data_IF_225839139931
#
_entry.id   IF_225839139931
#
_cell.length_a   1.000
_cell.length_b   1.000
_cell.length_c   1.000
_cell.angle_alpha   90.00
_cell.angle_beta   90.00
_cell.angle_gamma   90.00
#
_symmetry.space_group_name_H-M   'P 1'
#
loop_
_entity.id
_entity.type
_entity.pdbx_description
1 polymer ?
#
# COMPACT_ATOMS: atom_id res chain seq x y z
N UNK A 1 -2.39 31.09 12.39
CA UNK A 1 -3.83 30.44 11.88
C UNK A 1 -3.87 30.04 10.93
N UNK A 2 -2.88 29.42 10.13
CA UNK A 2 -3.03 28.20 8.53
C UNK A 2 -2.19 27.36 9.10
N UNK A 3 -1.61 27.07 10.33
CA UNK A 3 -0.86 25.73 10.53
C UNK A 3 -1.89 24.63 10.59
N UNK A 4 -3.04 24.63 10.98
CA UNK A 4 -4.21 23.64 10.80
C UNK A 4 -4.73 23.16 9.56
N UNK A 5 -4.97 24.05 8.86
CA UNK A 5 -5.17 24.04 7.89
C UNK A 5 -5.05 23.17 6.55
N UNK A 6 -5.56 22.12 5.39
CA UNK A 6 -4.98 21.61 4.49
C UNK A 6 -4.54 22.47 3.70
N UNK A 7 -3.33 21.74 3.10
CA UNK A 7 -1.88 22.50 2.31
C UNK A 7 -1.98 21.84 1.12
N UNK A 8 -2.30 22.13 -0.23
CA UNK A 8 -1.73 21.44 -1.46
C UNK A 8 -0.43 21.72 -1.70
N UNK A 9 0.16 20.46 -1.71
CA UNK A 9 1.70 20.47 -1.44
C UNK A 9 2.19 19.70 -3.39
N UNK A 10 1.34 19.02 -3.89
CA UNK A 10 1.45 18.45 -5.27
C UNK A 10 -0.22 18.14 -5.83
N UNK A 11 -0.20 18.51 -7.25
CA UNK A 11 -1.33 18.15 -7.85
C UNK A 11 -0.93 17.78 -9.06
N UNK A 12 -1.21 16.68 -9.73
CA UNK A 12 -0.76 16.12 -11.28
C UNK A 12 -2.00 15.68 -12.50
N UNK A 13 -1.73 16.28 -13.38
CA UNK A 13 -3.22 16.20 -14.40
C UNK A 13 -2.40 14.93 -14.74
N UNK A 14 -2.84 13.66 -14.29
CA UNK A 14 -2.44 11.79 -14.97
C UNK A 14 -2.88 11.53 -13.79
N UNK A 15 -3.02 9.80 -14.05
CA UNK A 15 -3.62 9.07 -13.35
C UNK A 15 -2.52 8.56 -12.27
N UNK A 16 -2.34 8.35 -10.81
CA UNK A 16 -2.10 7.59 -9.60
C UNK A 16 -1.24 6.45 -10.25
N UNK A 17 0.81 6.81 -9.59
CA UNK A 17 1.35 6.10 -10.00
C UNK A 17 1.17 4.29 -9.94
N UNK A 18 1.99 3.98 -9.38
CA UNK A 18 2.07 2.23 -9.51
C UNK A 18 1.54 1.50 -10.30
N UNK A 19 1.80 1.56 -11.44
CA UNK A 19 1.62 0.55 -12.39
C UNK A 19 -0.30 0.46 -12.58
N UNK A 20 -1.21 1.23 -11.84
CA UNK A 20 -2.34 0.89 -12.28
C UNK A 20 -3.07 0.15 -10.82
N UNK A 21 -1.57 -0.44 -9.72
CA UNK A 21 -2.52 -0.86 -9.05
C UNK A 21 -3.97 -0.67 -8.11
N UNK A 22 -3.70 1.06 -7.93
CA UNK A 22 -4.82 1.65 -7.43
C UNK A 22 -6.47 1.58 -8.30
N UNK A 23 -6.66 0.72 -9.34
CA UNK A 23 -7.65 0.92 -10.38
C UNK A 23 -8.50 0.06 -9.64
N UNK A 24 -8.78 -1.62 -9.68
CA UNK A 24 -9.09 -2.51 -8.70
C UNK A 24 -9.18 -1.57 -7.25
N UNK A 25 -8.80 -1.03 -6.52
CA UNK A 25 -9.30 -0.42 -5.09
C UNK A 25 -10.25 0.45 -5.22
N UNK A 26 -10.02 1.50 -6.05
CA UNK A 26 -10.69 2.88 -6.11
C UNK A 26 -12.51 2.64 -7.08
N UNK A 27 -12.05 1.56 -7.60
CA UNK A 27 -13.09 0.74 -8.39
C UNK A 27 -14.17 0.20 -7.21
N UNK A 28 -13.61 -0.15 -6.29
CA UNK A 28 -14.51 -1.10 -4.96
C UNK A 28 -14.80 0.14 -4.32
N UNK A 29 -14.66 0.88 -4.12
CA UNK A 29 -14.22 2.31 -2.81
C UNK A 29 -15.37 3.22 -3.48
N UNK A 30 -15.35 3.36 -4.61
CA UNK A 30 -16.12 4.74 -5.39
C UNK A 30 -16.85 4.49 -6.33
N UNK A 31 -16.59 3.24 -6.98
CA UNK A 31 -17.65 2.50 -7.88
C UNK A 31 -17.02 2.96 -9.56
N UNK A 32 -16.04 4.46 -9.51
CA UNK A 32 -15.21 4.61 -10.19
C UNK A 32 -13.64 5.10 -10.26
N UNK A 33 -12.89 4.93 -12.03
CA UNK A 33 -11.60 5.49 -11.22
C UNK A 33 -11.02 6.44 -11.92
N UNK A 34 -10.12 6.62 -12.36
CA UNK A 34 -9.53 8.06 -12.89
C UNK A 34 -9.17 7.40 -14.51
N UNK A 35 -8.63 6.31 -14.63
CA UNK A 35 -8.79 5.52 -16.11
C UNK A 35 -9.67 5.64 -16.57
N UNK A 36 -11.14 5.05 -16.36
CA UNK A 36 -12.25 5.24 -16.74
C UNK A 36 -12.83 6.24 -16.90
N UNK A 37 -12.65 7.63 -15.96
CA UNK A 37 -13.54 8.35 -15.69
C UNK A 37 -12.60 9.34 -17.22
N UNK A 38 -11.32 8.87 -17.69
CA UNK A 38 -10.07 9.77 -18.70
C UNK A 38 -10.55 8.86 -20.07
N UNK A 39 -10.74 7.93 -19.56
CA UNK A 39 -11.45 7.41 -20.97
C UNK A 39 -12.78 7.39 -21.66
N UNK A 40 -13.88 7.91 -20.68
CA UNK A 40 -15.02 8.29 -21.23
C UNK A 40 -15.19 9.80 -21.24
N UNK A 41 -14.19 10.68 -21.15
CA UNK A 41 -13.95 12.39 -21.18
C UNK A 41 -13.94 11.97 -22.82
N UNK A 42 -12.94 11.44 -23.76
CA UNK A 42 -12.90 11.23 -24.75
C UNK A 42 -14.04 10.44 -25.53
N UNK A 43 -14.62 9.39 -25.34
CA UNK A 43 -15.61 8.24 -26.31
C UNK A 43 -16.97 8.38 -25.79
N UNK A 44 -16.86 8.97 -24.51
CA UNK A 44 -18.92 8.90 -24.11
C UNK A 44 -18.72 10.11 -22.76
N UNK A 45 -19.12 10.81 -23.35
CA UNK A 45 -19.09 12.50 -22.77
C UNK A 45 -20.22 12.62 -21.67
N UNK A 46 -21.27 11.75 -22.27
CA UNK A 46 -22.59 11.73 -21.19
C UNK A 46 -22.13 10.63 -20.18
N UNK A 47 -21.59 9.61 -20.35
CA UNK A 47 -20.86 9.14 -19.19
C UNK A 47 -20.19 10.09 -18.04
N UNK A 48 -18.70 10.49 -18.99
CA UNK A 48 -18.02 11.50 -18.18
C UNK A 48 -18.96 12.75 -17.44
N UNK A 49 -20.14 13.22 -17.95
CA UNK A 49 -20.81 13.90 -17.52
C UNK A 49 -21.64 13.60 -16.17
N UNK A 50 -21.56 12.30 -16.12
CA UNK A 50 -22.53 11.45 -14.84
C UNK A 50 -21.47 11.74 -13.93
N UNK A 51 -20.51 11.72 -13.81
CA UNK A 51 -19.23 11.76 -12.81
C UNK A 51 -19.52 12.70 -11.90
N UNK A 52 -20.04 12.68 -9.92
CA UNK A 52 -20.34 12.88 -9.23
C UNK A 52 -19.05 14.58 -9.43
N UNK A 53 -19.34 15.65 -8.97
CA UNK A 53 -18.26 16.59 -8.86
C UNK A 53 -17.39 16.51 -7.65
N UNK A 54 -17.76 15.65 -6.29
CA UNK A 54 -16.88 14.89 -5.57
C UNK A 54 -17.20 13.76 -5.04
N UNK A 55 -15.98 12.67 -4.70
CA UNK A 55 -16.55 12.03 -4.48
C UNK A 55 -17.37 11.58 -3.55
N UNK A 56 -18.67 10.42 -3.69
CA UNK A 56 -19.31 10.30 -2.39
C UNK A 56 -18.71 9.26 -1.20
N UNK A 57 -19.65 8.96 -0.39
CA UNK A 57 -19.69 7.98 0.96
C UNK A 57 -18.52 6.61 0.33
N UNK A 58 -17.52 6.36 0.66
CA UNK A 58 -16.47 5.38 0.09
C UNK A 58 -17.81 3.77 0.07
N UNK A 59 -17.77 2.82 -0.32
CA UNK A 59 -18.53 1.73 -0.43
C UNK A 59 -17.86 0.42 0.01
N UNK A 60 -16.52 0.37 0.62
CA UNK A 60 -15.51 -0.22 0.92
C UNK A 60 -14.07 0.38 1.30
N UNK A 61 -13.34 -0.06 1.86
CA UNK A 61 -11.47 0.69 2.07
C UNK A 61 -11.00 0.01 1.72
N UNK A 62 -10.17 0.46 1.38
CA UNK A 62 -8.87 -0.20 0.76
C UNK A 62 -7.35 0.67 0.96
N UNK A 63 -6.57 0.07 0.91
CA UNK A 63 -4.64 1.12 1.07
C UNK A 63 -3.71 0.31 0.72
N UNK A 64 -2.98 0.81 0.16
CA UNK A 64 -1.57 0.25 -0.22
C UNK A 64 -0.98 0.24 1.19
N UNK A 65 -0.22 -0.68 1.32
CA UNK A 65 0.61 -1.19 2.59
C UNK A 65 1.85 -1.70 1.78
N UNK A 66 2.83 0.39 1.81
CA UNK A 66 4.57 -0.62 1.28
C UNK A 66 4.86 -0.92 2.65
N UNK A 67 5.66 -2.57 2.36
CA UNK A 67 6.49 -3.19 3.87
C UNK A 67 7.61 -2.31 3.78
N UNK A 68 8.09 -2.05 5.51
CA UNK A 68 9.40 -1.85 5.48
C UNK A 68 10.08 -2.83 5.93
N UNK A 69 11.48 -3.17 5.56
CA UNK A 69 12.58 -4.10 6.10
C UNK A 69 13.57 -3.20 6.92
N UNK A 70 13.75 -3.55 7.74
CA UNK A 70 14.58 -3.34 9.12
C UNK A 70 15.91 -3.96 9.33
N UNK A 71 16.04 -5.14 8.27
CA UNK A 71 16.74 -6.02 8.18
C UNK A 71 17.57 -5.68 6.80
N UNK A 72 18.67 -6.60 7.51
CA UNK A 72 20.01 -6.71 5.86
C UNK A 72 20.66 -7.81 5.68
N UNK A 73 20.58 -9.10 4.97
CA UNK A 73 21.29 -9.98 4.54
C UNK A 73 20.68 -10.85 3.62
N UNK A 74 20.67 -12.19 3.33
CA UNK A 74 20.15 -12.52 2.21
C UNK A 74 19.15 -13.38 3.07
N UNK A 75 17.88 -13.47 2.31
CA UNK A 75 16.67 -14.18 2.73
C UNK A 75 16.84 -15.57 2.88
N UNK A 76 16.72 -16.20 4.15
CA UNK A 76 16.75 -17.97 4.19
C UNK A 76 15.11 -18.25 3.45
N UNK A 77 14.17 -17.79 4.57
CA UNK A 77 13.19 -18.13 4.46
C UNK A 77 11.77 -16.95 4.65
N UNK A 78 10.66 -16.86 3.73
CA UNK A 78 9.76 -15.60 3.76
C UNK A 78 8.38 -16.41 4.79
N UNK A 79 8.24 -16.49 6.00
CA UNK A 79 7.00 -16.69 6.05
C UNK A 79 5.99 -16.37 6.43
N UNK A 80 6.12 -14.89 5.87
CA UNK A 80 5.44 -13.68 5.76
C UNK A 80 4.63 -13.32 4.74
N UNK A 81 4.89 -14.15 4.18
CA UNK A 81 3.83 -14.37 2.30
C UNK A 81 2.87 -15.24 2.46
N UNK A 82 3.12 -16.05 3.60
CA UNK A 82 1.45 -17.05 3.58
C UNK A 82 0.81 -15.65 4.48
N UNK A 83 1.99 -15.02 6.23
CA UNK A 83 0.48 -14.42 6.49
C UNK A 83 -0.10 -13.25 6.60
N UNK A 84 0.57 -12.65 5.29
CA UNK A 84 -0.19 -12.13 4.40
C UNK A 84 -0.80 -12.20 3.68
N UNK A 85 -1.04 -13.15 2.76
CA UNK A 85 -2.27 -13.62 2.24
C UNK A 85 -3.28 -14.29 3.40
N UNK A 86 -3.34 -14.33 4.42
CA UNK A 86 -4.27 -14.67 5.25
C UNK A 86 -4.97 -13.55 5.84
N UNK A 87 -4.53 -12.38 5.67
CA UNK A 87 -5.29 -11.33 6.32
C UNK A 87 -6.48 -11.14 5.44
N UNK A 88 -7.77 -10.89 6.14
CA UNK A 88 -9.48 -10.73 6.16
C UNK A 88 -9.04 -9.62 4.81
N UNK A 89 -8.37 -8.77 4.74
CA UNK A 89 -9.00 -7.95 3.95
C UNK A 89 -7.80 -7.76 2.97
N UNK A 90 -7.00 -9.39 2.70
CA UNK A 90 -5.87 -9.20 1.32
C UNK A 90 -6.21 -9.11 0.08
N UNK A 91 -6.05 -8.23 -1.00
CA UNK A 91 -6.53 -8.16 -1.77
C UNK A 91 -5.17 -8.78 -3.12
N UNK A 92 -4.22 -8.37 -2.71
CA UNK A 92 -2.68 -8.58 -3.55
C UNK A 92 -1.71 -8.30 -3.37
N UNK A 93 -0.50 -9.06 -3.62
CA UNK A 93 0.78 -8.25 -2.82
C UNK A 93 1.61 -8.45 -4.19
N UNK A 94 2.86 -7.43 -4.40
CA UNK A 94 4.05 -7.47 -5.20
C UNK A 94 4.89 -7.81 -4.33
N UNK A 95 6.12 -8.34 -4.46
CA UNK A 95 7.06 -8.93 -3.59
C UNK A 95 8.44 -8.72 -4.62
N UNK A 96 9.25 -7.85 -4.48
CA UNK A 96 10.52 -7.01 -5.09
C UNK A 96 11.79 -8.29 -4.70
N UNK A 97 11.73 -8.69 -3.56
CA UNK A 97 12.00 -10.02 -2.64
C UNK A 97 11.86 -11.48 -2.32
N UNK A 98 12.48 -12.30 -2.17
CA UNK A 98 12.14 -13.27 -2.30
C UNK A 98 13.41 -14.66 -2.01
N UNK A 99 13.29 -15.49 -1.25
CA UNK A 99 14.42 -16.49 -1.05
C UNK A 99 15.43 -16.62 -1.76
N UNK A 100 16.79 -16.39 -1.13
CA UNK A 100 18.02 -15.90 -1.48
C UNK A 100 18.08 -14.73 -2.06
N UNK A 101 17.61 -13.46 -1.98
CA UNK A 101 17.36 -12.35 -2.28
C UNK A 101 18.23 -11.66 -1.83
N UNK A 102 19.28 -11.06 -1.75
CA UNK A 102 20.22 -9.73 -0.88
C UNK A 102 18.51 -8.65 -0.17
N UNK A 103 18.22 -8.77 1.31
CA UNK A 103 17.24 -7.73 1.68
C UNK A 103 18.42 -6.37 2.37
N UNK A 104 18.08 -5.76 2.08
CA UNK A 104 18.20 -3.94 2.38
C UNK A 104 17.10 -3.33 3.31
N UNK A 105 17.57 -2.58 4.14
CA UNK A 105 16.85 -1.55 4.98
C UNK A 105 16.40 -0.68 4.47
N UNK A 106 14.72 -0.63 4.17
CA UNK A 106 14.29 0.45 3.37
C UNK A 106 14.37 1.82 3.95
N UNK A 107 15.18 2.49 2.85
CA UNK A 107 15.21 4.06 2.99
C UNK A 107 14.13 4.81 2.01
N UNK A 108 14.05 4.16 1.20
CA UNK A 108 12.82 4.97 0.02
C UNK A 108 12.19 3.54 -1.11
N UNK A 109 11.57 4.22 -1.90
CA UNK A 109 10.19 3.26 -2.35
C UNK A 109 11.05 2.19 -3.42
N UNK A 110 12.32 2.16 -3.25
CA UNK A 110 13.21 1.38 -4.30
C UNK A 110 13.62 0.01 -3.74
N UNK A 111 13.78 0.50 -2.22
CA UNK A 111 14.37 -0.35 -1.33
C UNK A 111 13.54 -1.26 -0.55
N UNK A 112 12.23 -0.81 -0.68
CA UNK A 112 10.77 -1.71 -0.40
C UNK A 112 10.93 -2.92 -1.16
N UNK A 113 10.70 -4.14 0.48
CA UNK A 113 10.78 -5.87 -0.29
C UNK A 113 9.31 -6.14 -0.64
N UNK A 114 8.19 -5.20 -0.72
CA UNK A 114 6.85 -5.24 -0.79
C UNK A 114 5.88 -4.52 -0.95
N UNK A 115 4.87 -4.13 -1.77
CA UNK A 115 3.68 -3.67 -1.68
C UNK A 115 2.42 -4.12 -1.48
N UNK A 116 1.82 -4.34 -0.37
CA UNK A 116 0.54 -5.26 -0.14
C UNK A 116 -0.85 -4.13 -0.46
N UNK A 117 -1.72 -4.51 -1.23
CA UNK A 117 -3.06 -3.85 -0.97
C UNK A 117 -4.01 -4.69 -0.16
N UNK A 118 -4.83 -3.75 0.66
CA UNK A 118 -6.09 -4.35 1.50
C UNK A 118 -7.26 -3.67 1.34
N UNK A 119 -8.19 -4.28 1.08
CA UNK A 119 -9.49 -4.14 0.58
C UNK A 119 -10.75 -4.71 1.65
N UNK A 120 -11.33 -3.89 1.90
CA UNK A 120 -12.60 -4.91 2.94
C UNK A 120 -13.99 -3.74 3.34
N UNK A 121 -14.61 -4.43 3.11
CA UNK A 121 -16.04 -3.87 3.72
C UNK A 121 -15.99 -2.81 4.63
N UNK A 122 -15.34 -3.25 5.79
CA UNK A 122 -15.75 -2.70 7.12
C UNK A 122 -14.35 -2.11 7.31
N UNK A 123 -14.12 -0.61 7.07
CA UNK A 123 -12.99 -0.02 8.13
C UNK A 123 -12.30 -0.36 9.10
N UNK A 124 -12.43 -1.13 9.61
CA UNK A 124 -12.22 -1.57 11.24
C UNK A 124 -11.29 -2.89 11.25
N UNK A 125 -11.57 -3.59 10.00
CA UNK A 125 -11.00 -5.20 9.53
C UNK A 125 -9.42 -4.41 8.58
N UNK A 126 -10.00 -3.43 7.86
CA UNK A 126 -8.58 -3.30 7.08
C UNK A 126 -7.40 -2.33 7.39
N UNK A 127 -8.43 -1.61 9.06
CA UNK A 127 -7.19 -0.73 9.83
C UNK A 127 -6.68 -1.85 10.56
N UNK A 128 -7.10 -2.92 11.33
CA UNK A 128 -6.67 -3.84 12.13
C UNK A 128 -5.23 -4.47 11.14
N UNK A 129 -6.20 -5.01 10.21
CA UNK A 129 -4.80 -5.92 9.04
C UNK A 129 -3.55 -4.63 8.87
N UNK A 130 -3.94 -3.57 8.68
CA UNK A 130 -2.69 -2.49 8.42
C UNK A 130 -1.64 -2.67 9.87
N UNK A 131 -2.37 -2.25 10.95
CA UNK A 131 -2.10 -2.69 12.32
C UNK A 131 -1.24 -4.24 12.31
N UNK A 132 -1.52 -5.40 11.84
CA UNK A 132 -0.82 -6.39 11.32
C UNK A 132 0.57 -6.71 11.11
N UNK A 133 0.31 -5.96 9.76
CA UNK A 133 1.66 -5.99 8.86
C UNK A 133 2.57 -5.11 9.36
N UNK A 134 2.75 -3.99 9.83
CA UNK A 134 3.09 -3.20 10.82
C UNK A 134 3.59 -3.93 11.73
N UNK A 135 3.22 -5.09 12.78
CA UNK A 135 3.37 -5.64 14.20
C UNK A 135 4.44 -7.02 13.05
N UNK A 136 4.33 -7.44 12.02
CA UNK A 136 5.08 -8.43 10.98
C UNK A 136 6.22 -7.97 11.00
N UNK A 137 6.64 -6.62 10.69
CA UNK A 137 7.88 -6.31 10.02
C UNK A 137 8.26 -5.91 11.31
N UNK A 138 7.68 -5.54 12.30
CA UNK A 138 8.59 -4.87 14.07
C UNK A 138 9.30 -6.05 13.91
N UNK A 139 8.53 -7.35 13.99
CA UNK A 139 8.65 -8.52 15.31
C UNK A 139 9.67 -9.68 14.00
N UNK A 140 10.10 -9.28 13.24
CA UNK A 140 10.59 -9.91 12.31
C UNK A 140 10.09 -11.16 11.54
N UNK A 141 8.68 -10.67 11.38
CA UNK A 141 7.52 -12.14 11.02
C UNK A 141 7.38 -12.49 9.50
N UNK A 142 8.28 -11.62 8.83
CA UNK A 142 8.27 -11.36 7.71
C UNK A 142 9.15 -12.66 6.93
N UNK A 143 10.50 -12.77 7.33
CA UNK A 143 11.41 -13.34 6.60
C UNK A 143 12.52 -13.51 7.93
N UNK A 144 13.39 -14.29 7.28
CA UNK A 144 14.38 -14.25 8.31
C UNK A 144 15.73 -14.59 7.30
N UNK A 145 16.87 -14.13 7.73
CA UNK A 145 18.33 -13.75 7.02
C UNK A 145 19.36 -14.10 7.58
N UNK A 146 20.55 -14.52 6.47
CA UNK A 146 21.80 -15.00 6.87
C UNK A 146 22.37 -13.76 7.11
N UNK A 147 23.38 -13.09 7.82
CA UNK A 147 24.55 -12.35 7.85
C UNK A 147 23.91 -11.72 9.00
N UNK A 148 25.57 -10.80 9.94
CA UNK A 148 24.88 -9.96 10.31
C UNK A 148 24.08 -8.96 10.93
N UNK A 149 22.91 -9.53 12.07
CA UNK A 149 22.02 -8.57 13.05
C UNK A 149 23.01 -7.04 13.07
N UNK A 150 23.02 -6.04 12.61
CA UNK A 150 23.82 -4.68 12.71
C UNK A 150 22.57 -4.42 12.97
N UNK A 151 23.45 -4.15 15.13
CA UNK A 151 22.93 -3.22 15.63
C UNK A 151 21.48 -2.39 15.31
N UNK A 152 20.44 -2.20 16.31
CA UNK A 152 19.17 -1.86 16.75
C UNK A 152 18.89 -0.47 16.40
N UNK A 153 18.71 0.10 15.02
CA UNK A 153 18.70 1.57 15.11
C UNK A 153 16.97 1.96 15.88
N UNK A 154 17.35 2.84 16.96
CA UNK A 154 16.12 2.45 17.94
C UNK A 154 14.59 2.77 17.00
N UNK A 155 13.63 2.36 16.91
CA UNK A 155 12.57 2.93 15.77
C UNK A 155 12.66 4.36 15.45
N UNK A 156 11.77 5.25 14.36
CA UNK A 156 11.80 6.72 14.72
C UNK A 156 10.51 6.90 15.98
N UNK A 157 10.43 8.03 16.36
CA UNK A 157 9.26 8.30 17.13
C UNK A 157 7.97 8.34 16.65
N UNK A 158 7.00 8.00 17.39
CA UNK A 158 6.02 7.77 16.60
C UNK A 158 5.39 9.26 16.32
N UNK A 159 5.21 9.66 15.09
CA UNK A 159 4.79 10.49 14.52
C UNK A 159 2.81 11.19 15.61
#
# INVERSE_FOLDING_TARGET
PHEQAPCLVEVGARCHGNGGYFVPTVDRCLGYNQVRATVDCYFDPTAFASLPPFPGKLLAHGCEVPLVSYDEGVIETCPGVNAVASLASFQCAYWSVGVGSRLVRTIDVFTKPCSVWLLHASKNVMEADVKRLRKLERNRGLWTVQGEAVGMCPPPPPY
#
